data_IF_888550136314
#
_entry.id   IF_888550136314
#
_cell.length_a   1.000
_cell.length_b   1.000
_cell.length_c   1.000
_cell.angle_alpha   90.00
_cell.angle_beta   90.00
_cell.angle_gamma   90.00
#
_symmetry.space_group_name_H-M   'P 1'
#
loop_
_entity.id
_entity.type
_entity.pdbx_description
1 polymer ?
#
# COMPACT_ATOMS: atom_id res chain seq x y z
N UNK A 1 34.29 2.79 -12.91
CA UNK A 1 33.69 3.67 -14.00
C UNK A 1 32.98 4.90 -14.52
N UNK A 2 32.74 4.87 -13.91
CA UNK A 2 31.38 6.34 -13.78
C UNK A 2 31.97 7.40 -12.97
N UNK A 3 33.51 6.81 -11.74
CA UNK A 3 34.03 8.16 -11.38
C UNK A 3 35.31 8.77 -12.21
N UNK A 4 35.39 8.56 -13.34
CA UNK A 4 36.49 8.91 -14.45
C UNK A 4 36.07 9.94 -15.11
N UNK A 5 34.48 10.67 -15.34
CA UNK A 5 34.00 11.79 -16.16
C UNK A 5 33.87 12.70 -15.76
N UNK A 6 34.20 13.24 -14.55
CA UNK A 6 34.03 14.65 -13.95
C UNK A 6 32.87 14.54 -13.87
N UNK A 7 31.89 13.97 -13.55
CA UNK A 7 30.17 14.07 -13.80
C UNK A 7 29.51 14.65 -12.25
N UNK A 8 29.13 16.08 -11.95
CA UNK A 8 28.57 16.60 -11.08
C UNK A 8 28.06 16.08 -9.66
N UNK A 9 28.26 15.63 -8.59
CA UNK A 9 27.34 14.88 -7.41
C UNK A 9 26.34 14.36 -7.75
N UNK A 10 25.89 15.36 -8.24
CA UNK A 10 23.70 15.59 -8.71
C UNK A 10 23.51 14.55 -9.49
N UNK A 11 24.57 14.65 -10.55
CA UNK A 11 24.35 13.62 -11.99
C UNK A 11 24.61 12.47 -11.42
N UNK A 12 25.93 12.31 -10.63
CA UNK A 12 25.99 10.18 -10.29
C UNK A 12 24.85 10.28 -9.55
N UNK A 13 24.04 11.10 -8.65
CA UNK A 13 22.86 10.54 -7.87
C UNK A 13 21.85 10.52 -8.75
N UNK A 14 21.68 11.07 -9.65
CA UNK A 14 20.24 11.02 -10.31
C UNK A 14 20.55 9.70 -11.57
N UNK A 15 21.55 9.51 -12.07
CA UNK A 15 21.35 8.65 -13.02
C UNK A 15 21.91 7.29 -12.46
N UNK A 16 22.73 6.97 -11.20
CA UNK A 16 23.24 5.69 -11.01
C UNK A 16 22.60 5.51 -9.64
N UNK A 17 22.35 6.34 -8.90
CA UNK A 17 21.67 6.04 -7.37
C UNK A 17 20.28 5.84 -7.62
N UNK A 18 19.41 6.89 -7.66
CA UNK A 18 17.90 6.67 -8.09
C UNK A 18 17.18 6.00 -9.03
N UNK A 19 17.85 5.25 -9.95
CA UNK A 19 16.80 4.19 -10.87
C UNK A 19 17.46 3.00 -9.46
N UNK A 20 18.30 2.92 -9.19
CA UNK A 20 18.68 2.07 -8.13
C UNK A 20 17.62 2.01 -7.01
N UNK A 21 17.43 3.05 -6.64
CA UNK A 21 16.92 3.12 -4.96
C UNK A 21 15.11 3.45 -5.18
N UNK A 22 15.00 4.11 -6.65
CA UNK A 22 13.29 3.85 -7.10
C UNK A 22 12.71 2.86 -6.75
N UNK A 23 13.14 1.57 -7.19
CA UNK A 23 12.45 0.18 -6.90
C UNK A 23 12.07 -0.23 -5.58
N UNK A 24 12.98 0.67 -4.83
CA UNK A 24 12.78 -0.25 -3.52
C UNK A 24 11.83 0.89 -2.50
N UNK A 25 11.90 2.03 -2.88
CA UNK A 25 10.95 3.08 -2.19
C UNK A 25 9.78 2.87 -2.55
N UNK A 26 9.48 2.84 -4.04
CA UNK A 26 7.90 2.15 -4.40
C UNK A 26 7.59 1.35 -4.08
N UNK A 27 8.31 -0.18 -3.80
CA UNK A 27 7.76 -1.34 -2.87
C UNK A 27 8.11 -0.69 -1.54
N UNK A 28 8.70 0.06 -1.11
CA UNK A 28 8.31 0.13 0.79
C UNK A 28 6.67 0.93 0.66
N UNK A 29 6.25 2.02 -0.57
CA UNK A 29 6.14 3.46 -0.31
C UNK A 29 4.04 1.75 -0.04
N UNK A 30 4.25 1.34 -1.05
CA UNK A 30 3.08 0.15 -1.47
C UNK A 30 2.93 -0.42 -0.19
N UNK A 31 3.78 -1.39 0.56
CA UNK A 31 3.80 -2.37 1.48
C UNK A 31 3.54 -1.21 2.77
N UNK A 32 3.92 -0.22 2.58
CA UNK A 32 3.36 0.86 3.76
C UNK A 32 1.99 0.99 3.92
N UNK A 33 1.36 1.26 2.22
CA UNK A 33 -0.01 1.70 2.04
C UNK A 33 -0.99 0.03 2.42
N UNK A 34 -0.65 -0.97 1.79
CA UNK A 34 -1.34 -2.17 2.48
C UNK A 34 -1.44 -2.07 3.94
N UNK A 35 -0.10 -1.72 4.71
CA UNK A 35 -0.54 -2.02 5.87
C UNK A 35 -1.35 -0.93 6.54
N UNK A 36 -1.11 0.39 6.08
CA UNK A 36 -1.69 0.94 6.60
C UNK A 36 -3.28 1.22 6.10
N UNK A 37 -3.89 1.00 5.61
CA UNK A 37 -5.22 0.01 5.11
C UNK A 37 -5.55 -0.93 5.97
N UNK A 38 -4.79 -1.91 6.25
CA UNK A 38 -5.50 -3.14 7.03
C UNK A 38 -5.49 -2.30 8.60
N UNK A 39 -4.53 -1.36 9.05
CA UNK A 39 -4.45 -0.89 10.42
C UNK A 39 -5.56 -0.02 10.32
N UNK A 40 -6.14 0.98 9.62
CA UNK A 40 -7.10 1.27 9.66
C UNK A 40 -8.54 0.78 9.68
N UNK A 41 -8.34 -0.51 9.25
CA UNK A 41 -9.83 -1.21 9.63
C UNK A 41 -9.87 -1.83 10.99
N UNK A 42 -8.77 -2.02 11.90
CA UNK A 42 -8.89 -2.21 13.16
C UNK A 42 -8.67 -1.15 13.99
N UNK A 43 -8.27 -0.19 13.49
CA UNK A 43 -8.90 1.62 14.10
C UNK A 43 -9.73 2.08 14.22
N UNK A 44 -10.47 1.61 12.95
CA UNK A 44 -11.93 2.01 12.33
C UNK A 44 -12.75 0.94 13.51
N UNK A 45 -12.49 -0.25 14.02
CA UNK A 45 -13.41 -1.48 14.33
C UNK A 45 -13.18 -0.82 15.91
N UNK A 46 -12.35 -0.12 16.28
CA UNK A 46 -12.08 0.80 18.12
C UNK A 46 -13.10 1.72 18.29
N UNK A 47 -13.50 2.57 17.26
CA UNK A 47 -14.22 3.58 16.73
C UNK A 47 -13.47 4.77 16.09
N UNK A 48 -12.29 4.72 15.53
CA UNK A 48 -11.54 5.52 14.89
C UNK A 48 -12.10 6.38 13.39
N UNK A 49 -13.34 5.10 12.84
CA UNK A 49 -14.04 6.05 11.93
C UNK A 49 -13.76 4.81 10.01
N UNK A 50 -14.30 5.08 9.50
CA UNK A 50 -13.85 4.31 8.16
C UNK A 50 -14.54 2.94 8.01
N UNK A 51 -13.94 2.27 7.14
CA UNK A 51 -14.52 1.00 6.68
C UNK A 51 -15.05 -0.33 8.24
N UNK A 52 -13.66 0.07 8.90
CA UNK A 52 -13.67 -0.50 10.24
C UNK A 52 -14.93 -0.11 11.27
N UNK A 53 -15.39 0.74 11.01
CA UNK A 53 -16.67 1.15 11.79
C UNK A 53 -17.70 1.28 11.30
N UNK A 54 -17.67 0.97 10.15
CA UNK A 54 -19.27 0.35 9.47
C UNK A 54 -19.35 -0.98 9.55
N UNK A 55 -18.49 -1.82 9.55
CA UNK A 55 -18.85 -3.67 9.92
C UNK A 55 -18.94 -3.86 11.26
N UNK A 56 -18.37 -2.68 12.82
CA UNK A 56 -18.68 -2.78 13.69
C UNK A 56 -20.61 -2.08 14.06
N UNK A 57 -20.31 -1.41 13.38
CA UNK A 57 -21.74 -0.98 13.18
C UNK A 57 -22.46 -1.65 12.41
N UNK A 58 -22.61 -2.53 11.40
CA UNK A 58 -23.50 -3.36 11.08
C UNK A 58 -23.69 -5.09 11.95
N UNK A 59 -22.66 -5.12 12.67
CA UNK A 59 -22.27 -6.64 13.57
C UNK A 59 -23.29 -5.85 14.90
N UNK A 60 -23.30 -4.62 15.46
CA UNK A 60 -24.03 -3.90 16.05
C UNK A 60 -25.88 -4.29 16.11
N UNK A 61 -26.16 -3.65 14.37
CA UNK A 61 -27.32 -3.94 14.28
C UNK A 61 -27.64 -5.25 13.97
N UNK A 62 -26.75 -6.14 14.19
CA UNK A 62 -27.00 -7.57 13.36
C UNK A 62 -27.20 -7.54 12.15
N UNK A 63 -27.37 -6.38 11.32
CA UNK A 63 -26.97 -6.64 9.97
C UNK A 63 -26.22 -6.91 8.97
N UNK A 64 -26.50 -8.82 9.01
CA UNK A 64 -25.54 -9.85 8.53
C UNK A 64 -25.53 -9.33 7.28
N UNK A 65 -26.07 -8.99 6.12
CA UNK A 65 -26.24 -9.14 4.61
C UNK A 65 -25.19 -7.18 4.23
N UNK A 66 -24.87 -6.15 5.00
CA UNK A 66 -24.57 -5.71 5.28
C UNK A 66 -22.94 -5.98 5.82
N UNK A 67 -23.20 -6.45 6.42
CA UNK A 67 -21.12 -7.14 7.23
C UNK A 67 -21.11 -7.69 5.78
N UNK A 68 -21.60 -8.46 5.03
CA UNK A 68 -20.81 -9.59 4.36
C UNK A 68 -20.56 -8.95 3.13
N UNK A 69 -21.56 -7.65 2.37
CA UNK A 69 -20.87 -7.13 1.63
C UNK A 69 -19.87 -6.08 2.04
N UNK A 70 -19.57 -5.70 3.13
CA UNK A 70 -18.30 -4.64 3.49
C UNK A 70 -17.21 -5.89 4.03
N UNK A 71 -17.32 -6.74 3.91
CA UNK A 71 -16.19 -7.64 3.90
C UNK A 71 -15.98 -8.25 2.92
N UNK A 72 -16.66 -8.66 1.58
CA UNK A 72 -16.49 -8.63 0.27
C UNK A 72 -15.59 -7.42 -0.41
N UNK A 73 -16.09 -6.40 0.44
CA UNK A 73 -15.48 -4.70 -0.30
C UNK A 73 -13.99 -4.95 -0.18
N UNK A 74 -14.11 -5.10 1.16
CA UNK A 74 -12.63 -5.36 2.23
C UNK A 74 -11.30 -6.28 1.20
N UNK A 75 -12.34 -7.52 1.24
CA UNK A 75 -11.13 -8.75 0.69
C UNK A 75 -11.01 -7.68 -0.83
N UNK A 76 -11.53 -7.28 -1.70
CA UNK A 76 -11.41 -7.20 -2.81
C UNK A 76 -10.36 -6.08 -3.04
N UNK A 77 -10.64 -4.93 -2.14
CA UNK A 77 -9.56 -3.69 -1.45
C UNK A 77 -8.01 -4.03 -1.76
N UNK A 78 -8.13 -5.09 -0.18
CA UNK A 78 -6.72 -5.77 0.19
C UNK A 78 -6.14 -6.44 -1.03
N UNK A 79 -6.72 -7.75 -1.92
CA UNK A 79 -6.48 -8.39 -3.12
C UNK A 79 -5.48 -7.32 -4.32
N UNK A 80 -6.78 -6.11 -4.36
CA UNK A 80 -6.58 -5.76 -5.60
C UNK A 80 -4.91 -4.42 -5.41
N UNK A 81 -4.70 -4.70 -4.34
CA UNK A 81 -3.33 -3.64 -3.55
C UNK A 81 -2.06 -5.01 -3.37
N UNK A 82 -2.44 -6.01 -3.04
CA UNK A 82 -1.45 -6.82 -2.59
C UNK A 82 -1.15 -7.37 -4.61
N UNK A 83 -1.95 -7.42 -5.59
CA UNK A 83 -2.07 -7.67 -6.99
C UNK A 83 -0.88 -6.26 -7.26
N UNK A 84 -1.58 -5.44 -7.57
CA UNK A 84 -0.49 -3.97 -7.81
C UNK A 84 0.85 -4.07 -7.18
N UNK A 85 0.95 -4.24 -6.18
CA UNK A 85 2.60 -4.73 -5.20
C UNK A 85 3.61 -5.50 -6.09
N UNK A 86 2.58 -6.75 -6.39
CA UNK A 86 3.40 -7.88 -7.13
C UNK A 86 3.60 -7.71 -8.85
N UNK A 87 2.62 -6.58 -9.23
CA UNK A 87 2.76 -6.24 -10.65
C UNK A 87 3.72 -5.19 -10.75
N UNK A 88 3.84 -3.97 -10.05
CA UNK A 88 4.72 -3.36 -9.88
C UNK A 88 6.35 -3.76 -9.59
N UNK A 89 6.49 -4.56 -8.84
CA UNK A 89 7.26 -5.37 -8.55
C UNK A 89 8.40 -6.11 -9.41
N UNK A 90 7.39 -6.70 -10.49
CA UNK A 90 7.29 -7.24 -11.41
C UNK A 90 8.05 -6.22 -12.67
N UNK A 91 7.68 -4.95 -13.09
CA UNK A 91 7.57 -4.51 -13.61
C UNK A 91 9.07 -3.58 -13.62
N UNK A 92 9.73 -3.80 -12.24
CA UNK A 92 11.15 -3.71 -11.69
C UNK A 92 12.31 -4.58 -12.12
N UNK A 93 11.68 -5.66 -11.96
CA UNK A 93 13.21 -6.46 -12.11
C UNK A 93 13.01 -6.72 -13.91
#
# INVERSE_FOLDING_TARGET
ALQVTGANPAQIASQAILPAVLPTMIGLSLYRLDTNVRSSLVLGFVGGGGIGFQIQQALALFEYKQLTMLLIIMCVMIVGIEGLAVFLRKSIS
#
